data_IF_132909724380
#
_entry.id   IF_132909724380
#
_cell.length_a   1.000
_cell.length_b   1.000
_cell.length_c   1.000
_cell.angle_alpha   90.00
_cell.angle_beta   90.00
_cell.angle_gamma   90.00
#
_symmetry.space_group_name_H-M   'P 1'
#
loop_
_entity.id
_entity.type
_entity.pdbx_description
1 polymer ?
#
# COMPACT_ATOMS: atom_id res chain seq x y z
N UNK A 1 -39.46 11.20 37.47
CA UNK A 1 -39.51 12.83 38.57
C UNK A 1 -38.44 12.14 39.93
N UNK A 2 -37.49 12.80 39.77
CA UNK A 2 -36.92 13.53 40.96
C UNK A 2 -35.81 12.20 41.35
N UNK A 3 -34.63 12.35 41.41
CA UNK A 3 -33.69 13.08 41.86
C UNK A 3 -33.59 12.97 43.54
N UNK A 4 -32.43 12.57 44.36
CA UNK A 4 -31.27 13.07 44.65
C UNK A 4 -30.69 12.29 45.33
N UNK A 5 -29.11 12.43 45.25
CA UNK A 5 -27.92 12.43 46.86
C UNK A 5 -26.77 12.29 46.15
N UNK A 6 -26.38 13.10 44.73
CA UNK A 6 -24.90 13.53 44.70
C UNK A 6 -24.79 14.91 46.38
N UNK A 7 -24.32 15.07 47.15
CA UNK A 7 -22.43 14.95 47.56
C UNK A 7 -22.07 15.21 48.60
N UNK A 8 -20.87 13.83 48.92
CA UNK A 8 -20.41 13.72 49.85
C UNK A 8 -18.60 13.45 49.39
N UNK A 9 -18.35 14.08 48.00
CA UNK A 9 -16.82 14.10 47.23
C UNK A 9 -16.75 15.51 46.84
N UNK A 10 -16.42 16.75 47.78
CA UNK A 10 -16.19 17.74 47.82
C UNK A 10 -15.48 17.92 49.05
N UNK A 11 -14.13 17.54 49.18
CA UNK A 11 -13.20 18.17 50.29
C UNK A 11 -11.88 17.36 49.64
N UNK A 12 -11.40 17.34 48.24
CA UNK A 12 -9.91 17.17 47.82
C UNK A 12 -10.27 17.96 46.27
N UNK A 13 -10.15 19.46 46.39
CA UNK A 13 -9.26 20.56 45.95
C UNK A 13 -8.28 21.37 46.43
N UNK A 14 -7.11 20.62 46.76
CA UNK A 14 -6.14 21.53 46.66
C UNK A 14 -5.57 22.15 45.31
N UNK A 15 -4.85 23.55 45.21
CA UNK A 15 -5.10 24.01 43.91
C UNK A 15 -3.53 23.47 43.04
N UNK A 16 -3.33 22.30 42.98
CA UNK A 16 -2.35 22.10 42.46
C UNK A 16 -2.39 23.07 41.08
N UNK A 17 -1.42 24.22 41.17
CA UNK A 17 -1.33 24.66 40.52
C UNK A 17 -0.81 24.02 38.73
N UNK A 18 -1.94 23.78 38.63
CA UNK A 18 -1.75 23.25 36.92
C UNK A 18 -0.37 24.64 36.12
N UNK A 19 0.86 23.74 36.33
CA UNK A 19 1.43 24.23 35.33
C UNK A 19 1.36 24.21 33.97
N UNK A 20 0.57 25.27 33.41
CA UNK A 20 0.02 25.54 32.03
C UNK A 20 0.52 24.96 30.71
N UNK A 21 0.50 23.25 30.58
CA UNK A 21 1.61 22.57 29.74
C UNK A 21 1.00 23.63 28.30
N UNK A 22 2.62 24.40 28.25
CA UNK A 22 1.94 25.00 26.51
C UNK A 22 1.75 23.98 25.66
N UNK A 23 0.55 24.31 25.23
CA UNK A 23 -0.07 23.43 24.19
C UNK A 23 0.81 23.37 22.98
N UNK A 24 1.23 22.10 22.73
CA UNK A 24 2.24 22.00 22.00
C UNK A 24 2.07 22.41 20.30
N UNK A 25 3.09 23.52 20.20
CA UNK A 25 3.31 24.42 18.16
C UNK A 25 2.45 23.51 17.89
N UNK A 26 1.25 24.31 17.55
CA UNK A 26 0.83 23.79 15.77
C UNK A 26 1.58 23.93 15.05
N UNK A 27 2.40 22.38 14.85
CA UNK A 27 3.24 22.15 13.83
C UNK A 27 1.96 22.09 12.48
N UNK A 28 2.04 23.16 11.84
CA UNK A 28 1.06 22.77 10.24
C UNK A 28 2.18 21.86 9.67
N UNK A 29 1.07 20.83 9.14
CA UNK A 29 1.84 19.99 8.52
C UNK A 29 1.78 20.35 7.06
N UNK A 30 3.12 19.91 6.54
CA UNK A 30 3.61 20.28 5.12
C UNK A 30 2.60 19.74 4.18
N UNK A 31 2.21 20.40 3.27
CA UNK A 31 0.91 19.88 2.20
C UNK A 31 2.06 18.82 1.70
N UNK A 32 1.38 17.53 1.47
CA UNK A 32 1.92 16.07 0.76
C UNK A 32 2.20 17.18 -0.84
N UNK A 33 2.92 16.18 -1.33
CA UNK A 33 3.05 16.89 -2.68
C UNK A 33 2.80 15.05 -3.99
N UNK A 34 2.86 15.40 -5.02
CA UNK A 34 2.95 14.35 -5.50
C UNK A 34 4.20 13.79 -5.80
N UNK A 35 4.55 12.28 -5.51
CA UNK A 35 5.27 11.58 -6.05
C UNK A 35 5.89 11.62 -7.45
N UNK A 36 7.17 12.12 -7.98
CA UNK A 36 7.31 11.96 -9.17
C UNK A 36 8.85 11.05 -9.40
N UNK A 37 9.07 10.24 -10.44
CA UNK A 37 10.52 9.63 -10.11
C UNK A 37 10.68 9.61 -11.52
N UNK A 38 12.01 9.58 -12.41
CA UNK A 38 12.22 9.69 -13.79
C UNK A 38 11.71 8.51 -14.79
N UNK A 39 12.08 7.46 -13.81
CA UNK A 39 11.60 6.25 -13.96
C UNK A 39 10.85 5.30 -12.83
N UNK A 40 10.18 4.21 -13.02
CA UNK A 40 9.78 3.28 -11.90
C UNK A 40 11.15 2.05 -11.68
N UNK A 41 11.49 1.84 -10.24
CA UNK A 41 12.32 0.58 -10.47
C UNK A 41 12.04 -1.02 -10.25
N UNK A 42 11.58 -1.11 -11.31
CA UNK A 42 11.31 -2.33 -11.04
C UNK A 42 12.42 -3.50 -12.38
N UNK A 43 13.06 -4.62 -12.01
CA UNK A 43 14.72 -4.73 -12.84
C UNK A 43 13.97 -6.16 -13.34
N UNK A 44 14.03 -6.21 -14.46
CA UNK A 44 13.78 -6.88 -15.41
C UNK A 44 14.93 -8.43 -15.06
N UNK A 45 14.13 -9.22 -15.18
CA UNK A 45 14.11 -11.25 -14.79
C UNK A 45 14.15 -10.97 -13.24
N UNK A 46 13.50 -10.00 -12.60
CA UNK A 46 13.19 -10.09 -11.45
C UNK A 46 12.12 -11.22 -10.94
N UNK A 47 12.45 -11.82 -10.46
CA UNK A 47 11.15 -13.08 -9.39
C UNK A 47 11.13 -13.06 -8.38
N UNK A 48 10.01 -12.46 -7.60
CA UNK A 48 9.88 -12.64 -5.72
C UNK A 48 8.85 -13.78 -5.18
N UNK A 49 8.63 -14.74 -4.76
CA UNK A 49 7.87 -15.12 -4.26
C UNK A 49 7.58 -14.83 -2.79
N UNK A 50 6.31 -14.66 -2.13
CA UNK A 50 6.01 -14.16 -0.66
C UNK A 50 4.91 -15.14 -0.16
N UNK A 51 5.01 -15.18 1.26
CA UNK A 51 3.86 -16.69 1.90
C UNK A 51 2.81 -15.54 2.61
N UNK A 52 1.97 -15.85 2.00
CA UNK A 52 0.56 -14.23 2.41
C UNK A 52 0.33 -15.33 3.67
N UNK A 53 0.09 -14.44 4.75
CA UNK A 53 -0.30 -14.78 6.44
C UNK A 53 -1.80 -13.95 6.89
N UNK A 54 -2.16 -14.61 7.22
CA UNK A 54 -3.30 -13.79 7.83
C UNK A 54 -3.89 -14.74 9.18
N UNK A 55 -3.58 -13.76 10.26
CA UNK A 55 -3.95 -14.14 11.13
C UNK A 55 -3.08 -14.87 12.46
N UNK A 56 -1.85 -15.22 11.76
CA UNK A 56 -0.53 -15.90 11.95
C UNK A 56 -0.81 -17.27 11.31
N UNK A 57 -0.97 -17.35 10.42
CA UNK A 57 -1.94 -18.78 9.65
C UNK A 57 -1.14 -18.48 7.54
N UNK A 58 -0.05 -18.92 7.35
CA UNK A 58 -0.59 -19.00 5.87
C UNK A 58 -1.48 -18.97 5.45
N UNK A 59 -1.92 -18.51 4.55
CA UNK A 59 -3.60 -18.15 3.30
C UNK A 59 -3.00 -18.64 1.90
N UNK A 60 -2.45 -18.54 1.69
CA UNK A 60 -1.42 -18.71 0.33
C UNK A 60 0.33 -18.23 0.02
N UNK A 61 0.01 -18.29 -1.55
CA UNK A 61 1.64 -17.32 -1.62
C UNK A 61 1.21 -17.04 -2.74
N UNK A 62 2.00 -15.70 -3.07
CA UNK A 62 2.14 -14.81 -4.08
C UNK A 62 3.48 -14.92 -4.96
N UNK A 63 3.24 -14.36 -6.44
CA UNK A 63 4.39 -14.57 -6.90
C UNK A 63 4.27 -13.17 -8.03
N UNK A 64 5.48 -12.47 -7.45
CA UNK A 64 5.59 -11.22 -9.03
C UNK A 64 6.78 -11.59 -9.90
N UNK A 65 6.76 -11.16 -11.14
CA UNK A 65 7.45 -11.58 -12.01
C UNK A 65 7.89 -10.25 -12.87
N UNK A 66 8.75 -9.98 -13.16
CA UNK A 66 9.43 -8.48 -14.17
C UNK A 66 10.00 -9.24 -15.23
N UNK A 67 9.21 -8.96 -16.32
CA UNK A 67 10.21 -9.15 -17.57
C UNK A 67 10.07 -7.40 -17.98
N UNK A 68 10.73 -7.45 -19.82
CA UNK A 68 11.21 -6.18 -20.32
C UNK A 68 10.08 -4.94 -20.14
N UNK A 69 9.08 -5.57 -20.16
CA UNK A 69 7.66 -4.67 -20.55
C UNK A 69 6.38 -5.25 -19.94
N UNK A 70 6.90 -5.72 -19.04
CA UNK A 70 5.37 -6.68 -18.54
C UNK A 70 5.81 -6.86 -16.62
N UNK A 71 5.14 -6.53 -15.92
CA UNK A 71 5.02 -7.02 -14.75
C UNK A 71 3.96 -7.73 -14.38
N UNK A 72 4.30 -9.35 -14.30
CA UNK A 72 2.90 -10.37 -13.56
C UNK A 72 3.03 -10.48 -12.29
N UNK A 73 1.92 -10.43 -11.39
CA UNK A 73 1.76 -10.77 -10.14
C UNK A 73 0.79 -12.11 -10.53
N UNK A 74 0.64 -13.13 -9.14
CA UNK A 74 -0.19 -14.06 -9.09
C UNK A 74 -0.33 -14.46 -7.76
N UNK A 75 -1.53 -14.84 -7.30
CA UNK A 75 -1.88 -14.34 -5.91
C UNK A 75 -2.85 -15.68 -5.98
N UNK A 76 -2.64 -17.09 -5.10
CA UNK A 76 -3.59 -18.25 -4.82
C UNK A 76 -3.56 -18.61 -3.48
N UNK A 77 -4.80 -18.91 -2.76
CA UNK A 77 -5.05 -19.41 -1.44
C UNK A 77 -4.48 -21.03 -1.71
N UNK A 78 -3.68 -21.56 0.04
CA UNK A 78 -3.75 -22.64 -0.18
C UNK A 78 -4.67 -23.78 -0.34
N UNK A 79 -4.15 -24.97 -0.47
CA UNK A 79 -5.29 -26.23 -0.51
C UNK A 79 -6.01 -25.91 0.99
N UNK A 80 -5.39 -26.46 1.90
CA UNK A 80 -6.18 -26.20 3.43
C UNK A 80 -7.17 -24.95 3.55
N UNK A 81 -6.89 -23.94 3.47
CA UNK A 81 -7.39 -22.53 3.41
C UNK A 81 -8.73 -22.47 1.76
N UNK A 82 -8.60 -23.02 0.62
CA UNK A 82 -9.31 -23.16 -0.36
C UNK A 82 -10.57 -24.06 0.27
N UNK A 83 -10.61 -24.73 1.13
CA UNK A 83 -11.68 -25.49 1.57
C UNK A 83 -12.39 -24.40 2.19
N UNK A 84 -12.38 -23.28 2.78
CA UNK A 84 -13.08 -22.54 3.43
C UNK A 84 -13.42 -21.17 2.52
N UNK A 85 -12.64 -20.93 1.91
CA UNK A 85 -12.57 -19.79 1.23
C UNK A 85 -11.54 -19.50 -0.31
N UNK A 86 -11.75 -19.94 -1.63
CA UNK A 86 -10.61 -20.13 -2.76
C UNK A 86 -10.81 -18.89 -3.41
N UNK A 87 -9.32 -17.75 -3.50
CA UNK A 87 -9.03 -16.94 -3.92
C UNK A 87 -8.01 -17.05 -5.26
N UNK A 88 -7.82 -16.71 -5.91
CA UNK A 88 -7.03 -16.17 -7.21
C UNK A 88 -7.33 -15.02 -7.72
N UNK A 89 -5.82 -14.87 -7.66
CA UNK A 89 -6.05 -13.18 -8.56
C UNK A 89 -4.64 -13.02 -9.42
N UNK A 90 -4.52 -12.93 -9.93
CA UNK A 90 -3.89 -12.11 -11.58
C UNK A 90 -3.87 -11.22 -11.71
N UNK A 91 -3.05 -10.27 -11.47
CA UNK A 91 -2.52 -9.04 -12.24
C UNK A 91 -1.33 -8.76 -13.47
N UNK A 92 -1.67 -8.10 -14.39
CA UNK A 92 -0.75 -8.04 -15.57
C UNK A 92 -0.37 -6.63 -15.78
N UNK A 93 0.15 -5.60 -15.47
CA UNK A 93 0.45 -4.54 -15.97
C UNK A 93 1.89 -4.59 -16.82
N UNK A 94 1.20 -3.82 -18.17
CA UNK A 94 2.40 -3.44 -19.33
C UNK A 94 3.14 -2.28 -18.71
N UNK A 95 4.19 -2.09 -18.99
CA UNK A 95 5.06 -0.76 -18.80
C UNK A 95 5.42 -0.21 -19.94
N UNK A 96 5.08 1.09 -20.15
CA UNK A 96 6.53 1.69 -21.55
C UNK A 96 7.01 3.29 -20.39
N UNK A 97 8.59 3.12 -20.65
CA UNK A 97 9.65 4.27 -20.44
C UNK A 97 9.41 4.80 -18.63
N UNK A 98 8.45 4.03 -17.61
CA UNK A 98 8.43 4.02 -16.60
C UNK A 98 7.35 4.46 -15.95
N UNK A 99 6.17 4.50 -16.90
CA UNK A 99 5.31 4.37 -16.57
C UNK A 99 4.28 3.19 -17.19
N UNK A 100 2.93 2.97 -16.31
CA UNK A 100 2.03 2.21 -16.90
C UNK A 100 1.39 2.77 -18.02
N UNK A 101 1.33 1.47 -18.44
CA UNK A 101 0.26 2.07 -20.04
C UNK A 101 -0.99 0.83 -19.98
N UNK A 102 -1.14 -0.17 -19.40
CA UNK A 102 -2.48 -0.94 -19.06
C UNK A 102 -2.12 -1.82 -18.37
N UNK A 103 -3.32 -2.19 -17.39
CA UNK A 103 -3.50 -3.31 -16.66
C UNK A 103 -4.50 -3.88 -16.99
N UNK A 104 -4.64 -5.06 -16.33
CA UNK A 104 -5.39 -6.72 -17.01
C UNK A 104 -5.55 -7.44 -15.70
N UNK A 105 -6.51 -7.07 -14.62
CA UNK A 105 -6.79 -8.34 -13.79
C UNK A 105 -7.50 -9.22 -13.58
N UNK A 106 -7.70 -10.19 -13.33
CA UNK A 106 -8.69 -11.43 -13.05
C UNK A 106 -8.51 -11.70 -11.56
N UNK A 107 -9.92 -12.02 -10.71
CA UNK A 107 -9.70 -11.73 -9.74
C UNK A 107 -11.07 -13.40 -9.71
N UNK A 108 -10.74 -14.27 -9.02
CA UNK A 108 -11.75 -15.66 -8.85
C UNK A 108 -11.91 -15.54 -7.27
N UNK A 109 -13.09 -15.80 -7.42
CA UNK A 109 -13.61 -15.65 -5.52
C UNK A 109 -14.42 -17.11 -4.98
N UNK A 110 -14.18 -17.95 -4.92
CA UNK A 110 -15.36 -18.76 -4.66
C UNK A 110 -16.03 -19.34 -6.36
N UNK A 111 -15.14 -19.25 -6.82
CA UNK A 111 -15.81 -19.87 -8.63
C UNK A 111 -16.34 -18.53 -9.79
N UNK A 112 -16.47 -17.74 -8.35
CA UNK A 112 -17.00 -15.98 -9.38
C UNK A 112 -15.50 -15.46 -9.88
N UNK A 113 -15.83 -15.10 -10.86
CA UNK A 113 -14.72 -14.46 -11.93
C UNK A 113 -14.62 -12.88 -12.33
N UNK A 114 -13.98 -12.11 -11.85
CA UNK A 114 -14.28 -10.70 -12.28
C UNK A 114 -13.06 -10.75 -13.39
N UNK A 115 -13.52 -9.83 -14.24
CA UNK A 115 -12.14 -9.50 -14.98
C UNK A 115 -12.00 -7.36 -15.42
N UNK A 116 -11.05 -7.33 -14.93
CA UNK A 116 -10.94 -5.34 -15.31
C UNK A 116 -9.86 -5.31 -16.00
N UNK A 117 -10.05 -4.36 -16.84
CA UNK A 117 -9.32 -3.87 -17.72
C UNK A 117 -8.77 -2.40 -17.87
N UNK A 118 -7.51 -1.92 -17.40
CA UNK A 118 -7.53 -0.11 -17.53
C UNK A 118 -6.35 -0.31 -18.44
N UNK A 119 -6.55 1.41 -19.40
CA UNK A 119 -5.59 1.66 -20.38
C UNK A 119 -5.33 3.10 -20.05
N UNK A 120 -4.01 3.71 -19.86
CA UNK A 120 -3.77 4.86 -19.67
C UNK A 120 -2.86 5.76 -20.58
N UNK A 121 -3.00 6.82 -20.54
CA UNK A 121 -2.48 7.51 -21.55
C UNK A 121 -2.37 9.35 -20.26
N UNK A 122 -0.98 9.36 -20.53
CA UNK A 122 -0.25 10.23 -19.23
C UNK A 122 -1.47 10.40 -18.04
N UNK A 123 -2.14 11.26 -17.33
CA UNK A 123 -3.24 11.57 -16.95
C UNK A 123 -4.61 10.73 -16.88
N UNK A 124 -4.49 10.37 -18.69
CA UNK A 124 -6.06 9.97 -18.68
C UNK A 124 -6.45 8.62 -18.92
N UNK A 125 -6.76 8.02 -18.33
CA UNK A 125 -7.78 6.25 -18.33
C UNK A 125 -8.83 5.71 -18.99
N UNK A 126 -9.09 4.82 -19.17
CA UNK A 126 -10.01 4.06 -19.78
C UNK A 126 -10.77 2.55 -19.01
N UNK A 127 -11.10 2.24 -19.02
CA UNK A 127 -11.60 1.22 -18.62
C UNK A 127 -12.92 0.51 -19.89
N UNK A 128 -13.22 -0.79 -19.85
CA UNK A 128 -14.82 -0.94 -20.77
C UNK A 128 -16.21 0.03 -20.64
N UNK A 129 -15.99 0.30 -19.51
CA UNK A 129 -17.34 1.07 -19.15
C UNK A 129 -17.27 3.13 -19.23
N UNK A 130 -16.00 3.37 -18.34
CA UNK A 130 -15.65 4.51 -17.65
C UNK A 130 -14.24 5.20 -18.93
N UNK A 131 -14.40 6.27 -19.05
CA UNK A 131 -13.39 6.90 -19.39
C UNK A 131 -13.11 8.15 -17.71
N UNK A 132 -11.77 8.42 -17.22
CA UNK A 132 -11.09 9.25 -16.27
C UNK A 132 -10.13 9.83 -16.45
N UNK A 133 -9.99 11.09 -15.82
CA UNK A 133 -8.73 11.91 -15.63
C UNK A 133 -8.16 11.68 -14.01
N UNK A 134 -7.32 11.34 -13.60
CA UNK A 134 -6.72 11.54 -12.19
C UNK A 134 -6.53 13.33 -11.99
N UNK A 135 -7.27 12.88 -10.59
CA UNK A 135 -6.51 14.51 -10.31
C UNK A 135 -5.60 15.17 -10.20
N UNK A 136 -5.63 16.80 -10.85
CA UNK A 136 -4.65 17.98 -10.97
C UNK A 136 -3.53 17.34 -11.98
N UNK A 137 -4.00 16.32 -13.03
CA UNK A 137 -2.85 16.10 -14.12
C UNK A 137 -1.71 15.38 -13.51
N UNK A 138 -1.89 14.62 -12.05
CA UNK A 138 -1.27 13.00 -11.93
C UNK A 138 -1.37 11.92 -12.84
N UNK A 139 0.24 11.34 -12.85
CA UNK A 139 0.28 9.91 -13.99
C UNK A 139 -0.82 9.06 -13.18
N UNK A 140 -1.56 8.44 -13.62
CA UNK A 140 -1.97 7.37 -13.31
C UNK A 140 -1.50 6.19 -13.05
N UNK A 141 -1.40 5.63 -11.56
CA UNK A 141 -0.56 4.32 -11.91
C UNK A 141 -1.62 2.95 -11.34
N UNK A 142 -0.70 1.84 -11.88
CA UNK A 142 -1.06 0.55 -11.20
C UNK A 142 -0.66 -0.42 -10.23
N UNK A 143 -1.09 -1.26 -9.26
CA UNK A 143 -0.32 -1.28 -8.44
C UNK A 143 0.85 -1.76 -7.98
N UNK A 144 0.91 -2.47 -9.60
CA UNK A 144 3.02 -2.97 -9.60
C UNK A 144 3.73 -1.50 -10.31
N UNK A 145 3.13 -0.77 -10.74
CA UNK A 145 3.91 0.76 -11.34
C UNK A 145 3.74 1.77 -9.73
N UNK A 146 2.66 2.08 -9.08
CA UNK A 146 3.21 2.52 -7.55
C UNK A 146 4.13 1.30 -7.10
N UNK A 147 4.22 0.68 -6.83
CA UNK A 147 5.28 -0.25 -6.03
C UNK A 147 6.49 0.08 -6.55
N UNK A 148 6.59 -0.27 -7.99
CA UNK A 148 8.27 0.53 -8.53
C UNK A 148 8.46 2.11 -8.44
N UNK A 149 7.25 3.02 -7.82
CA UNK A 149 7.44 4.12 -7.72
C UNK A 149 7.92 4.74 -6.76
N UNK A 150 7.23 3.79 -5.32
CA UNK A 150 8.11 3.88 -4.37
C UNK A 150 9.56 3.13 -4.27
N UNK A 151 9.67 2.38 -4.82
CA UNK A 151 10.93 1.71 -4.68
C UNK A 151 12.17 2.73 -5.28
N UNK A 152 11.96 3.05 -6.42
CA UNK A 152 12.67 4.30 -7.13
C UNK A 152 12.54 5.82 -6.26
N UNK A 153 11.68 6.47 -5.60
CA UNK A 153 11.91 7.42 -5.02
C UNK A 153 12.11 7.43 -3.43
N UNK A 154 12.05 6.05 -2.50
CA UNK A 154 12.83 5.56 -1.68
C UNK A 154 14.18 5.85 -1.33
N UNK A 155 14.49 6.88 -0.17
CA UNK A 155 15.98 7.37 0.29
C UNK A 155 15.51 7.95 1.53
N UNK A 156 16.85 7.53 2.40
CA UNK A 156 16.78 8.00 3.96
C UNK A 156 16.58 9.69 3.91
N UNK A 157 16.80 10.36 3.00
CA UNK A 157 16.05 12.19 2.82
C UNK A 157 14.66 12.14 2.55
N UNK A 158 13.93 11.10 1.73
CA UNK A 158 12.53 11.32 1.10
C UNK A 158 11.81 12.17 1.97
N UNK A 159 11.18 13.19 1.26
CA UNK A 159 9.95 13.81 2.30
C UNK A 159 8.77 13.15 1.82
N UNK A 160 7.83 13.00 2.94
CA UNK A 160 6.26 12.43 2.41
C UNK A 160 5.69 13.12 1.57
N UNK A 161 4.95 12.30 0.69
CA UNK A 161 4.15 12.64 -0.47
C UNK A 161 2.45 11.75 -0.83
N UNK A 162 2.61 11.98 -1.85
CA UNK A 162 1.65 11.01 -2.73
C UNK A 162 1.41 10.52 -4.10
N UNK A 163 0.79 9.64 -3.88
CA UNK A 163 0.58 8.85 -5.46
C UNK A 163 -0.83 8.34 -6.13
N UNK A 164 -1.15 7.74 -7.16
CA UNK A 164 -2.72 8.07 -7.31
C UNK A 164 -2.61 6.33 -8.16
N UNK A 165 -3.17 5.69 -7.56
CA UNK A 165 -3.63 4.24 -8.52
C UNK A 165 -5.25 4.45 -9.09
N UNK A 166 -5.32 3.48 -9.92
CA UNK A 166 -6.67 3.25 -10.84
C UNK A 166 -6.50 1.80 -10.55
N UNK A 167 -7.36 1.38 -9.98
CA UNK A 167 -7.83 -0.01 -9.75
C UNK A 167 -9.42 0.00 -9.82
N UNK A 168 -10.25 -1.20 -10.59
CA UNK A 168 -10.95 -0.97 -11.31
C UNK A 168 -12.05 -0.28 -11.95
N UNK A 169 -11.00 0.66 -12.31
CA UNK A 169 -11.96 2.20 -12.94
C UNK A 169 -11.95 3.50 -11.82
N UNK A 170 -11.85 2.98 -10.76
CA UNK A 170 -11.72 4.18 -9.79
C UNK A 170 -10.25 4.39 -9.45
N UNK A 171 -10.32 5.69 -8.80
CA UNK A 171 -8.69 6.23 -8.36
C UNK A 171 -8.80 6.67 -6.90
N UNK A 172 -7.79 5.68 -6.51
CA UNK A 172 -7.35 5.98 -5.34
C UNK A 172 -6.11 6.66 -5.02
N UNK A 173 -6.10 7.75 -3.80
CA UNK A 173 -5.29 8.26 -3.54
C UNK A 173 -4.52 7.31 -2.33
N UNK A 174 -2.78 7.30 -2.62
CA UNK A 174 -2.01 6.72 -2.35
C UNK A 174 -0.97 7.95 -1.13
N UNK A 175 -1.23 7.86 0.10
CA UNK A 175 -0.46 8.67 1.10
C UNK A 175 0.82 8.07 1.49
N UNK A 176 2.18 8.62 1.33
CA UNK A 176 2.98 7.75 1.23
C UNK A 176 4.06 8.75 2.68
N UNK A 177 4.22 8.05 4.27
CA UNK A 177 4.83 8.86 4.25
C UNK A 177 6.27 8.68 4.43
N UNK A 178 7.19 9.31 4.84
CA UNK A 178 8.90 9.73 5.20
C UNK A 178 9.27 7.85 4.78
N UNK A 179 10.02 7.36 4.91
CA UNK A 179 11.03 5.93 4.94
C UNK A 179 11.47 6.48 5.88
N UNK A 180 11.47 5.19 6.80
CA UNK A 180 12.13 4.78 8.57
C UNK A 180 13.31 3.76 8.47
N UNK A 181 14.42 4.14 8.94
CA UNK A 181 15.66 3.19 8.92
C UNK A 181 15.44 2.37 9.76
N UNK A 182 14.86 1.06 9.97
CA UNK A 182 14.45 0.10 10.89
C UNK A 182 15.30 -1.43 10.60
N UNK A 183 15.27 -2.00 11.88
CA UNK A 183 16.12 -3.37 11.39
C UNK A 183 14.58 -4.19 11.59
N UNK A 184 14.85 -5.18 10.36
CA UNK A 184 13.44 -6.22 10.43
C UNK A 184 14.53 -7.38 10.24
N UNK A 185 13.95 -8.63 11.36
CA UNK A 185 14.79 -9.55 11.53
C UNK A 185 16.56 -9.95 11.34
N UNK A 186 17.09 -8.48 11.73
CA UNK A 186 18.76 -8.81 11.34
C UNK A 186 19.23 -7.94 9.80
N UNK A 187 18.33 -7.89 9.20
CA UNK A 187 17.92 -6.78 7.67
C UNK A 187 17.75 -5.54 8.15
N UNK A 188 18.88 -4.61 7.55
CA UNK A 188 18.65 -2.74 7.52
C UNK A 188 17.23 -2.61 5.93
N UNK A 189 16.20 -2.29 6.71
CA UNK A 189 15.21 -1.77 5.91
C UNK A 189 14.75 -0.71 5.90
N UNK A 190 14.19 -0.25 5.07
CA UNK A 190 13.30 1.16 5.10
C UNK A 190 11.80 0.49 5.24
N UNK A 191 10.95 0.96 5.80
CA UNK A 191 9.93 1.24 6.21
C UNK A 191 9.22 1.95 5.94
N UNK A 192 8.67 2.20 5.06
CA UNK A 192 7.33 3.47 4.21
C UNK A 192 5.84 2.85 4.65
N UNK A 193 5.41 3.84 5.38
CA UNK A 193 3.72 3.82 5.94
C UNK A 193 2.86 4.24 5.14
N UNK A 194 2.23 3.79 4.28
CA UNK A 194 1.23 4.38 3.29
C UNK A 194 -0.08 4.41 4.06
N UNK A 195 -1.41 5.18 3.42
CA UNK A 195 -2.54 5.08 3.51
C UNK A 195 -3.46 5.23 2.30
N UNK A 196 -4.13 4.66 2.09
CA UNK A 196 -5.29 4.35 0.80
C UNK A 196 -6.79 5.83 1.13
N UNK A 197 -6.41 6.43 0.46
CA UNK A 197 -8.14 7.48 1.09
C UNK A 197 -8.73 6.97 0.12
N UNK A 198 -9.86 6.55 0.68
CA UNK A 198 -11.19 6.45 -0.19
C UNK A 198 -12.59 6.04 1.07
N UNK A 199 -13.82 5.52 0.39
CA UNK A 199 -14.77 4.93 1.73
C UNK A 199 -14.08 4.04 2.74
N UNK A 200 -13.20 3.16 2.46
CA UNK A 200 -12.44 2.79 3.15
C UNK A 200 -11.24 2.57 3.89
N UNK A 201 -10.68 2.72 4.89
CA UNK A 201 -9.75 3.42 5.04
C UNK A 201 -8.56 1.92 5.15
N UNK A 202 -7.43 1.61 4.04
CA UNK A 202 -6.65 0.59 4.33
C UNK A 202 -5.23 1.55 4.69
N UNK A 203 -4.66 1.06 5.23
CA UNK A 203 -3.16 1.01 5.50
C UNK A 203 -2.08 0.07 5.31
N UNK A 204 -0.74 0.67 4.48
CA UNK A 204 -0.16 -0.58 3.76
C UNK A 204 0.90 -0.40 4.38
N UNK A 205 1.53 -0.98 4.59
CA UNK A 205 3.20 -0.73 5.00
C UNK A 205 4.11 -1.75 4.28
N UNK A 206 5.25 -1.12 3.79
CA UNK A 206 6.06 -1.91 2.76
C UNK A 206 7.50 -1.82 3.55
N UNK A 207 8.09 -2.77 3.57
CA UNK A 207 9.70 -3.02 3.65
C UNK A 207 10.39 -3.53 2.86
N UNK A 208 11.47 -2.15 2.40
CA UNK A 208 12.18 -2.51 1.21
C UNK A 208 13.90 -2.56 1.81
N UNK A 209 14.43 -2.84 1.08
CA UNK A 209 15.86 -3.86 1.32
C UNK A 209 16.63 -2.28 1.67
N UNK A 210 17.66 -2.08 2.91
CA UNK A 210 18.14 -0.94 2.83
C UNK A 210 19.34 -1.11 1.57
N UNK A 211 19.34 -0.83 0.31
CA UNK A 211 20.36 -1.78 -0.37
C UNK A 211 19.89 -1.05 -1.93
N UNK A 212 20.56 -0.55 -2.90
CA UNK A 212 20.44 0.02 -4.19
C UNK A 212 18.79 -0.67 -4.79
N UNK A 213 19.04 -1.69 -4.69
CA UNK A 213 18.02 -2.42 -5.66
C UNK A 213 16.70 -2.27 -4.70
N UNK A 214 16.53 -2.01 -3.53
CA UNK A 214 15.69 -1.72 -2.39
C UNK A 214 14.24 -3.10 -2.82
N UNK A 215 14.59 -4.26 -2.75
CA UNK A 215 14.20 -5.53 -2.92
C UNK A 215 13.03 -5.59 -1.82
N UNK A 216 11.15 -5.62 -2.13
CA UNK A 216 10.85 -5.40 -1.21
C UNK A 216 11.01 -7.15 -0.33
N UNK A 217 11.09 -6.60 0.85
CA UNK A 217 10.93 -7.88 1.89
C UNK A 217 9.38 -8.27 2.46
N UNK A 218 8.96 -7.48 2.83
CA UNK A 218 7.40 -7.79 3.41
C UNK A 218 6.57 -6.47 3.40
N UNK A 219 5.13 -7.24 3.09
CA UNK A 219 4.42 -5.84 2.98
C UNK A 219 3.54 -6.54 3.68
N UNK A 220 2.65 -5.14 4.26
CA UNK A 220 1.65 -5.47 5.93
C UNK A 220 0.24 -4.70 5.16
N UNK A 221 -1.00 -5.26 4.79
CA UNK A 221 -2.15 -4.77 4.74
C UNK A 221 -2.88 -4.75 5.64
N UNK A 222 -3.92 -3.50 6.34
CA UNK A 222 -4.40 -3.71 7.54
C UNK A 222 -5.31 -2.48 7.30
N UNK A 223 -7.06 -3.03 7.36
CA UNK A 223 -8.40 -2.43 7.40
C UNK A 223 -9.04 -2.86 8.46
N UNK A 224 -10.08 -2.65 8.73
CA UNK A 224 -10.80 -2.41 10.09
C UNK A 224 -11.00 -3.98 10.80
N UNK A 225 -11.17 -4.94 10.13
CA UNK A 225 -11.07 -6.32 10.73
C UNK A 225 -10.05 -7.53 9.54
N UNK A 226 -9.38 -6.84 8.78
CA UNK A 226 -8.36 -7.78 8.08
C UNK A 226 -6.94 -6.74 8.45
N UNK A 227 -5.87 -8.02 8.65
CA UNK A 227 -4.64 -7.81 8.55
C UNK A 227 -3.99 -8.79 8.20
N UNK A 228 -3.29 -8.74 6.76
CA UNK A 228 -2.53 -9.40 5.80
C UNK A 228 -0.95 -9.24 5.92
N UNK A 229 -0.07 -10.07 5.97
CA UNK A 229 1.35 -10.33 5.67
C UNK A 229 1.99 -11.12 4.58
N UNK A 230 2.39 -9.98 3.96
CA UNK A 230 3.12 -10.63 2.34
C UNK A 230 4.71 -10.63 3.04
N UNK A 231 5.50 -12.16 3.38
CA UNK A 231 6.75 -12.49 4.04
C UNK A 231 7.48 -12.76 2.61
N UNK A 232 8.66 -12.17 2.16
CA UNK A 232 9.62 -12.69 1.57
C UNK A 232 9.73 -13.82 1.57
N UNK A 233 9.92 -15.07 0.74
CA UNK A 233 10.43 -16.59 0.87
C UNK A 233 12.01 -16.24 -0.33
N UNK A 234 11.78 -16.12 -1.70
CA UNK A 234 12.98 -16.62 -2.00
C UNK A 234 12.56 -14.95 -3.54
N UNK A 235 13.92 -15.23 -4.06
CA UNK A 235 13.95 -14.31 -5.16
C UNK A 235 14.84 -14.87 -6.14
N UNK A 236 14.69 -14.61 -7.47
CA UNK A 236 15.77 -15.06 -8.35
C UNK A 236 16.15 -13.76 -9.08
N UNK A 237 17.22 -13.22 -9.34
CA UNK A 237 17.48 -12.41 -10.20
C UNK A 237 18.59 -12.93 -10.98
#
# INVERSE_FOLDING_TARGET
>A
MRALLIPIVLAACEPTLHQKQSLPELVRAQPLTSIRVPAVMMLPGETMTWNVIAKGFTIGRAELVVDDREIRSRFETSKLVSTFARVRHELVTVIDRGSARSASEVVEIDGETSRSQVQFVGSRYSTADRVGTVPDGNLGHTLHSALGVIRAWVHPDAHAGFLYVVHDGDVFRIDVARPIVEDLRGTKALRIDCRLRGDVQVSVTIWLRASDDRMPLRLEVGGDDVHLTAELLETET
#
